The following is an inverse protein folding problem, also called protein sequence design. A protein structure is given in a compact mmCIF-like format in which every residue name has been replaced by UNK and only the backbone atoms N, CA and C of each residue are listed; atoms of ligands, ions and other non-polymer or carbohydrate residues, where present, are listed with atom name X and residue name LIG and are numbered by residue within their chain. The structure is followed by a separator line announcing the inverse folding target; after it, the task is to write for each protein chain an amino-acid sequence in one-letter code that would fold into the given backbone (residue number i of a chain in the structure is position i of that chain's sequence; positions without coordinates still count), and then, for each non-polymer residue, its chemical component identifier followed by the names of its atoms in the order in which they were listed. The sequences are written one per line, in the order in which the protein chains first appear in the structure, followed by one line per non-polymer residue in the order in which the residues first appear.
data_IF_552825936771
#
_entry.id   IF_552825936771
#
_cell.length_a   1.000
_cell.length_b   1.000
_cell.length_c   1.000
_cell.angle_alpha   90.00
_cell.angle_beta   90.00
_cell.angle_gamma   90.00
#
_symmetry.space_group_name_H-M   'P 1'
#
loop_
_entity.id
_entity.type
_entity.pdbx_description
1 polymer ?
#
# COMPACT_ATOMS: atom_id res chain seq x y z
N UNK A 1 63.22 2.66 -9.23
CA UNK A 1 62.31 1.38 -9.16
C UNK A 1 62.01 2.05 -7.66
N UNK A 2 61.07 2.27 -7.48
CA UNK A 2 60.57 2.52 -5.98
C UNK A 2 58.54 2.50 -5.87
N UNK A 3 57.94 1.15 -6.08
CA UNK A 3 56.58 1.44 -6.56
C UNK A 3 55.94 1.61 -4.94
N UNK A 4 55.19 3.39 -4.90
CA UNK A 4 54.39 2.93 -3.66
C UNK A 4 53.21 2.36 -3.70
N UNK A 5 53.04 2.32 -2.86
CA UNK A 5 51.98 0.88 -2.35
C UNK A 5 50.80 2.36 -1.59
N UNK A 6 50.03 2.96 -1.89
CA UNK A 6 48.98 3.30 -1.84
C UNK A 6 47.87 2.32 -1.05
N UNK A 7 47.28 2.18 -0.20
CA UNK A 7 46.63 0.86 0.84
C UNK A 7 45.35 2.72 0.69
N UNK A 8 44.16 1.81 -0.11
CA UNK A 8 43.61 2.74 -0.07
C UNK A 8 42.50 1.33 1.11
N UNK A 9 42.36 2.08 2.22
CA UNK A 9 41.15 2.13 3.42
C UNK A 9 39.35 2.12 3.09
N UNK A 10 39.46 0.61 2.68
CA UNK A 10 38.16 0.60 2.38
C UNK A 10 37.32 0.72 3.56
N UNK A 11 36.30 1.78 3.97
CA UNK A 11 35.39 1.84 5.13
C UNK A 11 34.67 0.45 5.08
N UNK A 12 34.68 0.06 6.13
CA UNK A 12 33.64 -1.16 6.38
C UNK A 12 32.28 -0.77 6.45
N UNK A 13 31.48 -0.66 5.10
CA UNK A 13 29.72 -0.65 5.12
C UNK A 13 29.52 -2.13 5.54
N UNK A 14 29.55 -2.46 6.92
CA UNK A 14 28.54 -3.73 6.76
C UNK A 14 27.43 -3.46 6.87
N UNK A 15 27.05 -4.16 5.90
CA UNK A 15 25.45 -4.23 5.87
C UNK A 15 24.46 -4.96 6.79
N UNK A 16 23.90 -4.14 7.34
CA UNK A 16 23.28 -4.10 8.95
C UNK A 16 22.07 -5.24 8.76
N UNK A 17 21.67 -5.89 7.38
CA UNK A 17 20.19 -5.84 6.80
C UNK A 17 20.65 -8.01 6.77
N UNK A 18 21.53 -8.14 7.19
CA UNK A 18 21.50 -10.02 7.52
C UNK A 18 21.01 -10.75 8.09
N UNK A 19 19.88 -10.58 8.47
CA UNK A 19 18.84 -11.21 9.18
C UNK A 19 17.92 -11.57 8.76
N UNK A 20 17.46 -12.89 8.29
CA UNK A 20 16.45 -13.28 7.37
C UNK A 20 14.85 -13.13 8.19
N UNK A 21 14.70 -12.14 7.72
CA UNK A 21 13.06 -11.52 7.85
C UNK A 21 12.24 -12.64 7.68
N UNK A 22 11.39 -12.68 9.25
CA UNK A 22 10.63 -14.11 9.05
C UNK A 22 9.47 -13.84 7.86
N UNK A 23 9.03 -14.60 7.03
CA UNK A 23 7.73 -13.95 6.24
C UNK A 23 6.55 -13.55 6.95
N UNK A 24 6.16 -12.50 6.52
CA UNK A 24 4.95 -12.29 6.80
C UNK A 24 4.10 -13.10 6.18
N UNK A 25 3.39 -14.12 7.30
CA UNK A 25 1.97 -14.86 6.61
C UNK A 25 0.95 -14.49 6.61
N UNK A 26 0.60 -14.35 5.24
CA UNK A 26 -0.64 -14.09 4.34
C UNK A 26 -1.80 -13.77 5.55
N UNK A 27 -2.38 -12.93 5.54
CA UNK A 27 -3.60 -12.76 6.83
C UNK A 27 -3.01 -12.35 8.18
N UNK A 28 -1.50 -11.94 8.59
CA UNK A 28 -1.37 -11.61 9.80
C UNK A 28 -1.49 -10.02 10.00
N UNK A 29 -2.34 -9.92 11.24
CA UNK A 29 -3.01 -8.25 11.02
C UNK A 29 -1.73 -7.46 11.75
N UNK A 30 -1.51 -5.72 10.61
CA UNK A 30 0.12 -5.32 11.31
C UNK A 30 -0.63 -4.40 11.76
N UNK A 31 -1.40 -3.88 12.33
CA UNK A 31 -1.79 -3.01 13.30
C UNK A 31 -1.98 -3.85 14.84
N UNK A 32 -1.47 -4.75 14.88
CA UNK A 32 -1.79 -5.69 15.57
C UNK A 32 0.13 -6.20 16.45
N UNK A 33 0.84 -5.76 15.52
CA UNK A 33 2.27 -6.13 16.15
C UNK A 33 2.91 -5.52 17.15
N UNK A 34 2.77 -5.36 18.41
CA UNK A 34 3.03 -4.72 19.64
C UNK A 34 4.67 -5.64 19.79
N UNK A 35 4.36 -6.73 19.52
CA UNK A 35 5.50 -8.15 19.66
C UNK A 35 6.50 -8.47 18.79
N UNK A 36 7.17 -7.35 18.73
CA UNK A 36 8.37 -7.62 17.28
C UNK A 36 8.82 -6.64 16.77
N UNK A 37 8.58 -4.98 17.16
CA UNK A 37 8.97 -3.89 17.26
C UNK A 37 10.42 -3.86 17.06
N UNK A 38 11.09 -4.00 15.69
CA UNK A 38 12.21 -3.66 15.40
C UNK A 38 12.23 -2.24 15.23
N UNK A 39 12.87 -1.27 16.64
CA UNK A 39 12.97 0.01 16.27
C UNK A 39 14.39 0.37 15.54
N UNK A 40 14.71 0.80 14.40
CA UNK A 40 15.22 1.03 13.92
C UNK A 40 15.23 3.07 13.70
N UNK A 41 16.18 3.44 14.61
CA UNK A 41 16.48 5.16 14.58
C UNK A 41 15.09 5.48 15.14
N UNK A 42 14.13 5.01 15.92
CA UNK A 42 12.89 5.50 16.62
C UNK A 42 11.40 4.67 15.40
N UNK A 43 11.79 4.46 14.18
CA UNK A 43 10.73 4.09 13.68
C UNK A 43 10.33 2.80 14.09
N UNK A 44 8.82 2.69 13.96
CA UNK A 44 8.73 1.12 13.81
C UNK A 44 8.36 0.29 12.92
N UNK A 45 9.42 -0.51 12.55
CA UNK A 45 9.21 -1.38 11.18
C UNK A 45 8.63 -2.59 11.68
N UNK A 46 7.81 -2.98 10.14
CA UNK A 46 7.29 -4.35 10.03
C UNK A 46 7.65 -4.47 9.04
N UNK A 47 7.89 -6.52 9.23
CA UNK A 47 8.98 -6.73 8.40
C UNK A 47 7.96 -6.82 6.80
N UNK A 48 9.11 -7.23 5.88
CA UNK A 48 8.93 -6.98 4.53
C UNK A 48 8.10 -8.70 4.09
N UNK A 49 8.13 -9.35 4.58
CA UNK A 49 8.27 -10.88 4.25
C UNK A 49 9.33 -11.07 3.05
N UNK A 50 10.24 -10.59 2.71
CA UNK A 50 11.36 -10.97 2.32
C UNK A 50 12.83 -10.46 2.15
N UNK A 51 13.45 -11.15 2.08
CA UNK A 51 14.82 -10.19 1.78
C UNK A 51 15.15 -9.43 1.09
N UNK A 52 14.31 -8.99 -0.16
CA UNK A 52 14.94 -8.41 -1.28
C UNK A 52 14.42 -6.99 -0.60
N UNK A 53 13.21 -6.49 -0.17
CA UNK A 53 12.60 -5.69 0.04
C UNK A 53 13.21 -5.04 1.70
N UNK A 54 13.66 -3.77 2.10
CA UNK A 54 13.20 -3.86 3.36
C UNK A 54 12.11 -3.38 4.26
N UNK A 55 12.21 -4.21 5.74
CA UNK A 55 10.85 -3.60 6.04
C UNK A 55 10.18 -2.03 6.16
N UNK A 56 8.86 -2.04 6.18
CA UNK A 56 8.13 -1.23 5.90
C UNK A 56 7.57 -0.57 7.98
N UNK A 57 7.71 0.65 7.41
CA UNK A 57 7.61 1.63 8.62
C UNK A 57 6.32 1.57 9.15
N UNK A 58 5.57 1.42 10.15
CA UNK A 58 4.56 1.56 10.50
C UNK A 58 3.78 2.71 10.21
N UNK A 59 4.41 3.57 10.62
CA UNK A 59 3.81 4.79 10.82
C UNK A 59 4.46 5.83 9.00
N UNK A 60 3.45 6.64 8.08
CA UNK A 60 4.49 7.38 7.11
C UNK A 60 3.83 8.79 7.24
N UNK A 61 4.54 9.23 7.41
CA UNK A 61 4.44 11.07 7.44
C UNK A 61 4.44 11.60 6.14
N UNK A 62 3.54 12.00 5.09
CA UNK A 62 3.71 12.35 4.31
C UNK A 62 3.16 13.64 4.26
N UNK A 63 3.56 14.91 3.87
CA UNK A 63 3.69 16.40 3.77
C UNK A 63 3.46 16.54 5.82
N UNK A 64 1.67 16.95 5.89
CA UNK A 64 1.62 17.63 7.07
C UNK A 64 0.88 16.71 7.80
N UNK A 65 0.72 14.80 7.14
CA UNK A 65 -0.30 14.02 7.23
C UNK A 65 0.31 12.99 7.96
N UNK A 66 0.53 12.11 8.95
CA UNK A 66 0.24 10.64 9.44
C UNK A 66 -0.61 9.63 8.89
N UNK A 67 0.06 8.62 8.53
CA UNK A 67 -0.60 7.36 7.96
C UNK A 67 0.08 6.33 8.68
N UNK A 68 -1.09 5.09 9.15
CA UNK A 68 -0.35 3.95 10.18
C UNK A 68 -0.89 2.97 8.46
N UNK A 69 -0.04 1.92 9.11
CA UNK A 69 0.10 0.84 7.77
C UNK A 69 -1.34 -0.12 8.74
N UNK A 70 -1.88 -0.21 7.45
CA UNK A 70 -3.17 -1.39 7.77
C UNK A 70 -2.54 -2.61 7.13
N UNK A 71 -1.79 -3.13 6.59
CA UNK A 71 -1.64 -4.08 5.93
C UNK A 71 -0.32 -4.29 4.86
N UNK A 72 0.25 -5.09 4.21
CA UNK A 72 1.28 -5.23 3.41
C UNK A 72 1.75 -6.56 2.82
N UNK A 73 1.49 -7.04 1.58
CA UNK A 73 2.34 -8.12 0.77
C UNK A 73 2.76 -8.19 -0.35
N UNK A 74 3.41 -8.76 -0.65
CA UNK A 74 4.59 -9.28 -2.07
C UNK A 74 3.52 -9.31 -3.10
N UNK A 75 3.49 -8.29 -4.31
CA UNK A 75 3.29 -9.27 -5.31
C UNK A 75 3.93 -10.32 -6.06
N UNK A 76 3.40 -11.21 -6.31
CA UNK A 76 4.14 -12.26 -7.66
C UNK A 76 3.22 -12.21 -9.38
N UNK A 77 4.43 -12.95 -9.75
CA UNK A 77 3.72 -13.40 -11.32
C UNK A 77 3.64 -13.95 -11.53
N UNK A 78 3.72 -14.63 -12.97
CA UNK A 78 3.52 -15.87 -13.32
C UNK A 78 3.66 -17.52 -12.39
N UNK A 79 3.18 -18.56 -12.51
CA UNK A 79 3.43 -19.98 -12.07
C UNK A 79 4.63 -19.90 -11.12
N UNK A 80 5.56 -19.52 -11.36
CA UNK A 80 6.35 -19.29 -10.64
C UNK A 80 6.86 -19.02 -9.29
N UNK A 81 5.99 -17.77 -9.01
CA UNK A 81 5.85 -17.36 -8.07
C UNK A 81 7.14 -15.92 -7.94
N UNK A 82 7.28 -15.31 -9.24
CA UNK A 82 8.19 -14.51 -9.01
C UNK A 82 7.79 -12.98 -8.28
N UNK A 83 8.75 -12.59 -7.35
CA UNK A 83 8.33 -11.70 -6.68
C UNK A 83 8.50 -10.48 -7.56
N UNK A 84 7.56 -9.21 -7.53
CA UNK A 84 7.98 -7.98 -7.90
C UNK A 84 7.80 -7.08 -7.25
N UNK A 85 7.03 -6.88 -6.75
CA UNK A 85 7.72 -5.85 -5.49
C UNK A 85 6.87 -6.01 -4.36
N UNK A 86 6.92 -5.91 -3.21
CA UNK A 86 5.97 -5.55 -1.74
C UNK A 86 5.44 -4.00 -1.98
N UNK A 87 3.77 -4.35 -1.68
CA UNK A 87 2.76 -3.14 -1.21
C UNK A 87 2.60 -3.36 -0.09
N UNK A 88 2.20 -1.97 1.01
CA UNK A 88 1.71 -1.92 1.73
C UNK A 88 0.63 -0.69 1.87
N UNK A 89 -0.95 -0.73 1.93
CA UNK A 89 -1.56 0.15 2.53
C UNK A 89 -1.64 0.30 3.75
N UNK A 90 -1.59 1.85 3.62
CA UNK A 90 -2.07 3.35 4.86
C UNK A 90 -3.10 3.60 4.89
N UNK A 91 -3.32 4.28 5.88
CA UNK A 91 -4.79 4.81 6.05
C UNK A 91 -4.04 5.77 6.30
N UNK A 92 -4.82 7.44 6.05
CA UNK A 92 -4.57 8.54 7.58
C UNK A 92 -4.54 8.49 8.91
N UNK A 93 -4.16 8.65 9.81
CA UNK A 93 -4.19 8.41 11.12
C UNK A 93 -5.05 9.14 11.43
N UNK A 94 -6.14 10.13 11.29
CA UNK A 94 -6.88 10.89 11.59
C UNK A 94 -8.23 10.04 11.17
N UNK A 95 -8.16 9.54 10.20
CA UNK A 95 -9.24 8.82 9.17
C UNK A 95 -9.57 7.27 9.39
N UNK A 96 -8.92 6.58 10.88
CA UNK A 96 -9.24 5.54 11.17
C UNK A 96 -10.56 5.39 12.06
N UNK A 97 -10.95 6.06 12.72
CA UNK A 97 -12.47 6.62 13.54
C UNK A 97 -13.57 6.03 12.05
N UNK A 98 -13.60 7.27 11.23
CA UNK A 98 -14.33 7.01 9.54
C UNK A 98 -14.33 5.66 9.18
N UNK A 99 -13.35 5.42 9.04
CA UNK A 99 -12.96 4.08 8.40
C UNK A 99 -13.89 3.07 9.40
N UNK A 100 -13.21 2.96 10.50
CA UNK A 100 -13.98 1.98 11.35
C UNK A 100 -15.62 1.88 11.83
N UNK A 101 -15.64 3.18 11.83
CA UNK A 101 -17.82 3.19 11.65
C UNK A 101 -18.16 3.20 10.52
N UNK A 102 -17.34 3.19 9.75
CA UNK A 102 -18.17 2.92 8.50
C UNK A 102 -18.18 1.02 7.91
N UNK A 103 -17.02 0.33 8.43
CA UNK A 103 -16.81 -0.55 8.47
C UNK A 103 -18.01 -1.75 9.28
N UNK A 104 -17.98 -1.59 10.84
CA UNK A 104 -19.03 -1.37 11.79
C UNK A 104 -20.32 -1.56 10.92
N UNK A 105 -20.82 -0.97 10.02
CA UNK A 105 -22.21 -0.85 9.38
C UNK A 105 -22.31 -2.41 8.65
N UNK A 106 -21.18 -3.23 8.32
CA UNK A 106 -21.33 -4.26 7.77
C UNK A 106 -21.30 -5.39 8.65
N UNK A 107 -20.41 -5.05 9.87
CA UNK A 107 -20.31 -6.30 10.56
C UNK A 107 -20.69 -6.49 11.93
N UNK A 108 -21.65 -5.06 12.55
CA UNK A 108 -22.40 -5.11 13.95
C UNK A 108 -23.83 -3.96 13.86
N UNK A 109 -24.52 -4.25 14.65
CA UNK A 109 -26.00 -3.23 14.51
C UNK A 109 -25.20 -2.31 14.81
N UNK A 110 -25.84 -1.14 13.98
CA UNK A 110 -25.47 0.20 14.13
C UNK A 110 -25.63 1.15 15.05
N UNK A 111 -25.13 0.46 16.28
CA UNK A 111 -25.04 0.79 17.73
C UNK A 111 -23.75 0.81 18.21
N UNK A 112 -23.26 -0.26 17.21
CA UNK A 112 -21.88 -1.16 18.22
C UNK A 112 -20.72 0.04 17.85
N UNK A 113 -19.85 -0.10 18.72
CA UNK A 113 -18.45 1.01 18.84
C UNK A 113 -17.14 -0.22 18.46
N UNK A 114 -17.80 -1.10 18.47
CA UNK A 114 -16.08 -2.47 18.21
C UNK A 114 -17.17 -3.66 18.30
N UNK A 115 -16.66 -4.49 17.84
CA UNK A 115 -17.38 -6.51 17.38
C UNK A 115 -17.05 -7.71 18.43
N UNK A 116 -17.72 -7.98 17.85
CA UNK A 116 -17.03 -9.69 18.83
C UNK A 116 -16.72 -10.44 17.73
N UNK A 117 -16.17 -11.61 18.12
CA UNK A 117 -15.02 -12.58 17.40
C UNK A 117 -15.90 -12.96 16.12
N UNK A 118 -17.62 -13.43 16.71
CA UNK A 118 -18.17 -14.26 15.41
C UNK A 118 -18.56 -12.73 14.33
N UNK A 119 -18.67 -11.62 14.63
CA UNK A 119 -18.95 -10.36 14.01
C UNK A 119 -17.49 -9.89 12.91
N UNK A 120 -16.47 -10.33 13.41
CA UNK A 120 -15.14 -9.77 12.87
C UNK A 120 -14.99 -11.14 11.89
N UNK A 121 -15.26 -12.40 12.50
CA UNK A 121 -15.24 -13.55 11.28
C UNK A 121 -16.48 -13.58 9.96
N UNK A 122 -17.29 -12.64 10.20
CA UNK A 122 -18.53 -12.70 9.65
C UNK A 122 -17.50 -11.39 8.68
N UNK A 123 -17.62 -10.24 8.73
CA UNK A 123 -16.71 -8.94 8.43
C UNK A 123 -15.72 -9.43 7.41
N UNK A 124 -14.49 -10.58 7.93
CA UNK A 124 -13.62 -10.84 7.05
C UNK A 124 -14.14 -11.59 5.81
N UNK A 125 -15.11 -12.80 6.14
CA UNK A 125 -15.91 -13.18 4.72
C UNK A 125 -16.09 -12.37 4.25
N UNK A 126 -16.50 -11.78 4.64
CA UNK A 126 -17.31 -10.64 3.47
C UNK A 126 -16.53 -9.33 2.88
N UNK A 127 -15.29 -9.15 3.26
CA UNK A 127 -14.40 -8.53 2.50
C UNK A 127 -13.40 -9.10 1.54
N UNK A 128 -13.30 -10.56 1.92
CA UNK A 128 -12.99 -11.57 0.71
C UNK A 128 -13.58 -11.91 -0.52
N UNK A 129 -14.75 -12.18 0.22
CA UNK A 129 -15.83 -12.55 -1.05
C UNK A 129 -16.20 -11.94 -2.19
N UNK A 130 -15.32 -11.90 -3.34
CA UNK A 130 -15.87 -11.52 -4.59
C UNK A 130 -17.24 -10.95 -5.32
N UNK A 131 -18.26 -11.29 -4.59
CA UNK A 131 -19.54 -11.04 -4.60
C UNK A 131 -20.07 -9.98 -3.86
N UNK A 132 -18.80 -9.63 -2.39
CA UNK A 132 -19.58 -8.28 -1.85
C UNK A 132 -18.07 -7.09 -1.67
N UNK A 133 -17.28 -8.04 -1.83
CA UNK A 133 -16.04 -7.17 -1.35
C UNK A 133 -16.04 -5.62 -2.81
N UNK A 134 -16.21 -5.95 -3.94
CA UNK A 134 -16.31 -4.73 -4.89
C UNK A 134 -17.26 -3.49 -4.60
N UNK A 135 -18.58 -4.03 -3.97
CA UNK A 135 -19.89 -3.15 -3.66
C UNK A 135 -19.08 -2.19 -2.16
N UNK A 136 -19.22 -3.17 -0.90
CA UNK A 136 -18.19 -2.62 -0.19
C UNK A 136 -17.10 -1.88 -0.15
N UNK A 137 -16.16 -2.21 -0.84
CA UNK A 137 -14.83 -1.34 -1.38
C UNK A 137 -14.70 0.02 -2.02
N UNK A 138 -15.87 -0.03 -3.41
CA UNK A 138 -16.70 0.91 -3.69
C UNK A 138 -17.18 1.89 -2.66
N UNK A 139 -18.10 1.47 -1.94
CA UNK A 139 -18.94 2.06 -1.35
C UNK A 139 -17.76 3.15 -0.48
N UNK A 140 -17.05 2.11 0.61
CA UNK A 140 -16.32 2.92 1.31
C UNK A 140 -14.82 3.81 0.86
N UNK A 141 -14.33 3.86 -0.78
CA UNK A 141 -13.51 4.85 -0.93
C UNK A 141 -14.11 5.76 -1.76
N UNK A 142 -15.62 5.44 -1.96
CA UNK A 142 -16.24 6.80 -2.66
C UNK A 142 -17.09 7.93 -1.58
N UNK A 143 -17.49 7.18 -0.78
CA UNK A 143 -18.29 7.89 0.79
C UNK A 143 -17.81 8.12 1.69
N UNK A 144 -16.66 7.59 2.42
CA UNK A 144 -16.05 7.06 3.14
C UNK A 144 -15.00 8.80 3.61
N UNK A 145 -14.61 9.53 2.74
CA UNK A 145 -13.55 10.92 2.31
C UNK A 145 -12.19 9.84 3.70
N UNK A 146 -12.26 8.87 2.84
CA UNK A 146 -10.87 8.23 3.98
C UNK A 146 -9.61 8.29 2.97
N UNK A 147 -8.36 9.32 3.88
CA UNK A 147 -7.50 9.26 2.58
C UNK A 147 -6.44 7.99 2.92
N UNK A 148 -5.82 7.60 1.66
CA UNK A 148 -5.40 6.37 1.69
C UNK A 148 -3.76 6.52 0.99
N UNK A 149 -2.64 5.41 1.09
CA UNK A 149 -1.81 5.35 0.59
C UNK A 149 -1.25 4.19 0.59
N UNK A 150 -0.78 3.56 -0.80
CA UNK A 150 -0.31 2.67 -1.52
C UNK A 150 1.36 3.23 -1.58
N UNK A 151 2.67 2.00 -0.72
CA UNK A 151 3.44 2.20 -0.77
C UNK A 151 4.24 0.83 -1.59
N UNK A 152 4.43 1.40 -2.93
CA UNK A 152 5.32 -0.05 -3.17
C UNK A 152 6.88 0.39 -3.54
N UNK A 153 7.86 -0.61 -3.24
CA UNK A 153 8.99 -1.28 -3.16
C UNK A 153 9.28 -2.14 -3.80
N UNK A 154 10.01 -2.04 -4.95
CA UNK A 154 10.29 -2.88 -6.05
C UNK A 154 11.67 -4.07 -5.39
N UNK A 155 11.31 -5.65 -5.44
CA UNK A 155 11.99 -6.12 -5.15
C UNK A 155 13.30 -6.41 -6.20
N UNK A 156 13.07 -5.73 -7.36
CA UNK A 156 14.69 -6.06 -8.28
C UNK A 156 14.51 -4.35 -9.53
N UNK A 157 15.25 -4.47 -9.92
CA UNK A 157 15.40 -3.43 -11.01
C UNK A 157 14.12 -3.43 -11.54
N UNK A 158 13.79 -2.05 -11.75
CA UNK A 158 12.36 -2.12 -12.78
C UNK A 158 12.64 -0.60 -13.40
N UNK A 159 11.03 -1.04 -14.37
CA UNK A 159 11.12 0.91 -14.97
C UNK A 159 9.74 1.37 -14.56
N UNK A 160 9.39 2.89 -14.41
CA UNK A 160 8.23 3.47 -14.28
C UNK A 160 7.11 2.70 -15.06
N UNK A 161 7.57 2.49 -16.49
CA UNK A 161 6.77 2.31 -17.51
C UNK A 161 6.16 0.35 -17.50
N UNK A 162 7.16 0.32 -16.64
CA UNK A 162 6.60 -1.65 -16.53
C UNK A 162 5.55 -1.56 -15.18
N UNK A 163 5.89 -1.00 -14.27
CA UNK A 163 4.99 -0.62 -13.19
C UNK A 163 3.56 0.05 -13.99
N UNK A 164 3.69 0.76 -14.38
CA UNK A 164 2.43 1.98 -14.97
C UNK A 164 1.78 0.62 -16.24
N UNK A 165 2.19 -0.12 -16.78
CA UNK A 165 1.39 -1.13 -17.69
C UNK A 165 0.79 -2.13 -17.11
N UNK A 166 1.55 -2.89 -15.83
CA UNK A 166 0.52 -3.23 -15.10
C UNK A 166 -0.64 -2.51 -14.39
N UNK A 167 -0.47 -1.64 -14.29
CA UNK A 167 -1.77 -0.80 -13.05
C UNK A 167 -2.81 -0.33 -14.09
N UNK A 168 -2.14 -0.05 -15.75
CA UNK A 168 -3.24 0.28 -16.83
C UNK A 168 -3.87 -0.86 -16.77
N UNK A 169 -3.43 -2.03 -16.99
CA UNK A 169 -4.03 -3.09 -17.73
C UNK A 169 -5.18 -3.35 -16.49
N UNK A 170 -5.11 -3.20 -14.90
CA UNK A 170 -5.90 -3.66 -14.27
C UNK A 170 -7.29 -2.68 -14.29
N UNK A 171 -6.64 -1.23 -14.21
CA UNK A 171 -7.69 -0.47 -14.35
C UNK A 171 -8.27 -0.12 -15.62
N UNK A 172 -7.96 -0.40 -16.97
CA UNK A 172 -8.96 -0.66 -18.27
C UNK A 172 -9.73 -1.98 -17.61
N UNK A 173 -9.23 -3.48 -17.22
CA UNK A 173 -9.93 -4.23 -17.20
C UNK A 173 -11.60 -3.94 -16.10
N UNK A 174 -11.17 -2.87 -15.32
CA UNK A 174 -12.42 -2.53 -14.09
C UNK A 174 -13.16 -1.64 -15.14
N UNK A 175 -12.41 -0.42 -16.08
CA UNK A 175 -13.18 0.31 -16.30
C UNK A 175 -13.95 -0.28 -17.71
N UNK A 176 -13.68 -1.40 -18.27
CA UNK A 176 -14.55 -2.29 -18.86
C UNK A 176 -15.68 -2.98 -18.27
N UNK A 177 -15.83 -3.04 -16.79
CA UNK A 177 -17.37 -3.20 -16.23
C UNK A 177 -18.57 -2.15 -16.34
N UNK A 178 -18.41 -0.92 -16.79
CA UNK A 178 -19.05 -0.14 -16.97
C UNK A 178 -19.23 0.85 -15.58
N UNK A 179 -19.77 1.63 -15.46
CA UNK A 179 -20.93 2.63 -14.41
C UNK A 179 -19.74 3.80 -14.42
N UNK A 180 -19.22 4.38 -13.26
CA UNK A 180 -18.83 5.44 -13.55
C UNK A 180 -17.69 6.23 -14.22
N UNK A 181 -16.94 4.54 -15.43
CA UNK A 181 -15.94 5.17 -16.58
C UNK A 181 -16.37 4.81 -17.54
N UNK A 182 -17.80 4.96 -17.91
CA UNK A 182 -18.40 4.98 -18.89
C UNK A 182 -18.61 6.89 -19.48
N UNK A 183 -18.89 7.58 -18.26
CA UNK A 183 -19.22 8.87 -18.25
C UNK A 183 -17.80 10.09 -18.70
N UNK A 184 -17.92 11.17 -19.53
CA UNK A 184 -16.87 11.23 -20.07
C UNK A 184 -15.78 11.86 -19.36
N UNK A 185 -14.76 12.11 -20.27
CA UNK A 185 -13.24 12.21 -19.74
C UNK A 185 -12.75 11.41 -18.96
N UNK A 186 -12.90 10.29 -19.48
CA UNK A 186 -12.74 9.24 -18.26
C UNK A 186 -11.47 8.84 -19.43
N UNK A 187 -11.37 8.89 -20.75
CA UNK A 187 -10.10 8.47 -21.35
C UNK A 187 -9.11 9.19 -21.42
N UNK A 188 -9.38 10.53 -21.37
CA UNK A 188 -8.23 11.48 -20.87
C UNK A 188 -7.44 11.43 -19.63
N UNK A 189 -8.19 11.13 -18.18
CA UNK A 189 -7.59 10.57 -16.91
C UNK A 189 -6.82 9.56 -17.36
N UNK A 190 -7.48 8.47 -17.82
CA UNK A 190 -6.71 7.19 -18.08
C UNK A 190 -5.48 7.81 -19.19
N UNK A 191 -5.70 8.59 -19.93
CA UNK A 191 -4.14 8.85 -20.49
C UNK A 191 -3.23 9.90 -19.61
N UNK A 192 -3.73 10.74 -18.90
CA UNK A 192 -3.15 11.45 -17.97
C UNK A 192 -2.41 10.57 -16.63
N UNK A 193 -2.98 9.10 -16.40
CA UNK A 193 -2.04 8.05 -15.67
C UNK A 193 -1.13 7.69 -16.57
N UNK A 194 -1.10 7.79 -17.59
CA UNK A 194 0.12 6.72 -18.61
C UNK A 194 0.93 7.97 -18.48
N UNK A 195 0.83 9.01 -18.96
CA UNK A 195 1.63 9.99 -19.09
C UNK A 195 2.59 10.21 -17.73
N UNK A 196 1.10 10.14 -17.02
CA UNK A 196 1.57 10.05 -15.59
C UNK A 196 3.42 9.34 -15.33
N UNK A 197 3.23 8.01 -15.63
CA UNK A 197 4.65 7.08 -15.51
C UNK A 197 5.92 7.12 -16.52
N UNK A 198 5.19 7.90 -17.88
CA UNK A 198 5.99 7.84 -19.36
C UNK A 198 7.42 8.72 -19.07
N UNK A 199 8.16 8.45 -19.79
CA UNK A 199 9.63 8.73 -19.33
C UNK A 199 10.49 8.58 -18.59
N UNK A 200 10.03 8.43 -17.47
CA UNK A 200 10.58 8.55 -16.43
C UNK A 200 12.10 7.25 -16.10
N UNK A 201 12.49 6.68 -16.98
CA UNK A 201 13.15 5.64 -17.17
C UNK A 201 12.96 4.39 -16.13
N UNK A 202 14.19 3.83 -15.35
CA UNK A 202 14.55 3.13 -14.18
C UNK A 202 13.81 2.97 -12.77
N UNK A 203 13.49 2.61 -12.12
CA UNK A 203 13.19 2.29 -10.80
C UNK A 203 13.84 1.13 -10.41
N UNK A 204 15.00 1.66 -9.37
CA UNK A 204 15.91 0.41 -8.92
C UNK A 204 15.11 0.11 -7.92
N UNK A 205 15.84 -1.29 -7.25
CA UNK A 205 15.13 -2.17 -6.47
C UNK A 205 15.18 -1.38 -5.06
N UNK A 206 14.30 -1.41 -4.37
CA UNK A 206 14.38 -0.90 -2.68
C UNK A 206 13.74 0.44 -3.09
N UNK A 207 13.37 1.07 -4.15
CA UNK A 207 13.54 2.45 -3.96
C UNK A 207 11.46 2.64 -4.49
N UNK A 208 11.43 3.42 -2.99
CA UNK A 208 9.68 3.20 -2.94
C UNK A 208 9.12 4.39 -4.09
N UNK A 209 7.85 3.40 -4.18
CA UNK A 209 6.68 4.71 -5.11
C UNK A 209 5.77 4.97 -3.52
N UNK A 210 5.24 5.86 -3.62
CA UNK A 210 4.21 6.75 -2.79
C UNK A 210 3.42 6.78 -3.74
N UNK A 211 1.69 6.16 -3.91
CA UNK A 211 0.34 6.24 -4.32
C UNK A 211 -0.50 7.05 -3.37
N UNK A 212 -0.83 7.93 -3.35
CA UNK A 212 -1.49 9.22 -2.04
C UNK A 212 -2.62 9.16 -2.60
N UNK A 213 -4.14 8.44 -2.22
CA UNK A 213 -5.03 9.03 -2.21
C UNK A 213 -5.75 9.83 -1.41
N UNK A 214 -6.65 10.94 -1.39
CA UNK A 214 -7.02 11.92 -0.56
C UNK A 214 -8.54 11.38 -0.65
N UNK A 215 -8.87 11.80 0.31
CA UNK A 215 -10.23 12.01 0.78
C UNK A 215 -11.31 11.87 -0.72
N UNK A 216 -11.09 12.91 -1.52
CA UNK A 216 -12.25 13.14 -2.72
C UNK A 216 -11.61 11.94 -3.54
N UNK A 217 -10.48 11.80 -3.51
CA UNK A 217 -10.06 10.34 -4.75
C UNK A 217 -9.12 10.71 -5.74
N UNK A 218 -8.65 12.07 -5.74
CA UNK A 218 -7.27 12.65 -6.29
C UNK A 218 -6.19 11.95 -5.89
N UNK A 219 -5.49 11.73 -6.73
CA UNK A 219 -4.07 10.67 -6.68
C UNK A 219 -2.43 11.53 -6.67
N UNK A 220 -2.15 11.51 -5.60
CA UNK A 220 -0.66 12.36 -5.95
C UNK A 220 0.89 11.04 -5.50
N UNK A 221 1.31 11.25 -6.70
CA UNK A 221 2.41 10.32 -7.00
C UNK A 221 3.74 10.71 -6.18
N UNK A 222 5.07 9.88 -5.24
CA UNK A 222 5.68 10.43 -5.00
C UNK A 222 6.76 9.47 -5.67
N UNK A 223 8.22 9.73 -5.64
CA UNK A 223 9.20 8.98 -5.56
C UNK A 223 10.45 9.13 -4.56
N UNK A 224 11.31 7.87 -4.03
CA UNK A 224 11.92 8.09 -3.11
C UNK A 224 13.17 7.04 -3.46
N UNK A 225 14.30 8.04 -3.87
CA UNK A 225 15.30 7.49 -4.62
C UNK A 225 16.71 7.30 -3.74
N UNK A 226 16.13 7.90 -2.65
CA UNK A 226 17.21 7.30 -1.37
C UNK A 226 16.65 6.29 -0.71
N UNK A 227 15.26 5.79 -1.04
CA UNK A 227 15.22 4.35 -0.06
C UNK A 227 15.34 4.20 1.59
N UNK A 228 14.75 5.46 2.10
CA UNK A 228 15.83 5.67 3.46
C UNK A 228 14.76 4.38 4.38
N UNK A 229 13.39 3.89 3.92
CA UNK A 229 12.53 3.30 4.63
C UNK A 229 12.08 3.95 6.46
N UNK A 230 12.78 5.51 6.34
CA UNK A 230 12.25 6.04 7.64
C UNK A 230 11.10 6.26 7.73
N UNK A 231 10.20 6.14 6.96
CA UNK A 231 8.49 6.68 7.04
C UNK A 231 8.69 8.27 6.69
N UNK A 232 9.42 8.61 6.71
CA UNK A 232 9.33 10.05 5.54
C UNK A 232 9.54 10.61 4.39
N UNK A 233 8.88 11.66 3.48
CA UNK A 233 9.15 12.19 3.01
C UNK A 233 10.85 13.18 2.87
N UNK A 234 11.64 12.29 2.37
CA UNK A 234 13.19 13.15 2.17
C UNK A 234 13.37 14.29 1.00
N UNK A 235 14.63 14.96 1.86
CA UNK A 235 14.60 15.86 0.58
C UNK A 235 15.02 15.71 -0.17
N UNK A 236 15.02 14.58 -1.08
CA UNK A 236 15.24 14.08 -2.25
C UNK A 236 14.09 13.33 -2.97
N UNK A 237 13.08 13.46 -1.98
CA UNK A 237 12.04 12.49 -2.42
C UNK A 237 11.30 13.55 -3.75
N UNK A 238 11.03 12.75 -4.57
CA UNK A 238 10.39 13.77 -6.12
C UNK A 238 9.06 13.42 -6.28
N UNK A 239 8.15 14.57 -5.95
CA UNK A 239 6.90 14.10 -6.98
C UNK A 239 6.61 14.47 -7.91
N UNK A 240 6.18 13.30 -8.48
CA UNK A 240 6.01 13.05 -9.88
C UNK A 240 4.71 13.50 -10.44
N UNK A 241 3.62 13.72 -9.55
CA UNK A 241 2.30 14.72 -10.26
C UNK A 241 0.96 14.15 -9.40
N UNK A 242 0.20 14.83 -10.35
CA UNK A 242 -1.36 14.76 -9.85
C UNK A 242 -1.73 13.86 -10.66
N UNK A 243 -3.37 13.17 -10.41
CA UNK A 243 -4.55 12.84 -11.61
C UNK A 243 -5.62 13.33 -10.41
N UNK A 244 -6.47 14.58 -10.78
CA UNK A 244 -7.44 14.79 -10.05
C UNK A 244 -8.84 13.72 -10.50
N UNK A 245 -9.29 13.36 -11.38
CA UNK A 245 -10.41 12.03 -11.72
C UNK A 245 -9.96 10.90 -10.80
N UNK A 246 -10.83 11.05 -9.81
CA UNK A 246 -11.27 9.92 -8.76
C UNK A 246 -11.19 8.63 -9.39
N UNK A 247 -11.86 8.70 -10.82
CA UNK A 247 -11.98 6.80 -10.84
C UNK A 247 -11.03 6.68 -11.04
N UNK A 248 -9.95 7.12 -11.32
CA UNK A 248 -8.28 6.65 -11.31
C UNK A 248 -7.71 6.24 -10.05
N UNK A 249 -7.91 6.78 -9.28
CA UNK A 249 -7.55 6.66 -7.60
C UNK A 249 -8.57 5.16 -7.51
N UNK A 250 -9.90 5.34 -7.87
CA UNK A 250 -11.19 3.95 -7.20
C UNK A 250 -10.53 2.70 -7.79
N UNK A 251 -10.14 2.77 -9.30
CA UNK A 251 -10.38 1.59 -10.11
C UNK A 251 -8.48 0.85 -9.83
N UNK A 252 -8.03 2.06 -9.06
CA UNK A 252 -6.28 1.52 -9.20
C UNK A 252 -6.40 0.59 -7.82
N UNK A 253 -6.57 1.13 -6.84
CA UNK A 253 -7.21 0.93 -5.12
C UNK A 253 -7.95 -0.59 -5.43
N UNK A 254 -9.35 -0.36 -5.84
CA UNK A 254 -10.12 -1.61 -6.26
C UNK A 254 -9.30 -2.78 -6.94
N UNK A 255 -7.95 -2.39 -7.83
CA UNK A 255 -7.39 -3.15 -8.25
C UNK A 255 -6.60 -4.27 -7.07
N UNK A 256 -6.20 -3.87 -5.88
CA UNK A 256 -6.01 -4.59 -4.94
C UNK A 256 -6.86 -4.85 -3.96
N UNK A 257 -8.18 -4.13 -3.67
CA UNK A 257 -8.40 -4.69 -2.94
C UNK A 257 -10.13 -5.71 -3.16
N UNK A 258 -10.24 -5.50 -4.63
CA UNK A 258 -11.53 -5.81 -4.80
C UNK A 258 -11.67 -7.11 -5.77
N UNK A 259 -12.54 -8.22 -5.93
CA UNK A 259 -12.41 -8.54 -7.55
C UNK A 259 -12.24 -10.22 -6.94
N UNK A 260 -12.38 -11.00 -8.06
CA UNK A 260 -12.27 -12.66 -7.76
C UNK A 260 -10.17 -12.56 -7.95
N UNK A 261 -9.78 -11.76 -8.72
CA UNK A 261 -8.53 -11.37 -9.11
C UNK A 261 -7.56 -10.33 -9.02
N UNK A 262 -6.97 -10.05 -7.76
CA UNK A 262 -6.33 -8.79 -6.97
C UNK A 262 -4.76 -9.12 -7.35
N UNK A 263 -4.09 -7.74 -7.61
CA UNK A 263 -2.74 -7.43 -8.15
C UNK A 263 -2.10 -8.06 -6.97
N UNK A 264 -2.24 -8.38 -5.96
CA UNK A 264 -1.57 -8.98 -4.78
C UNK A 264 -2.86 -9.73 -3.74
N UNK A 265 -2.66 -11.11 -3.74
CA UNK A 265 -3.41 -11.78 -2.54
C UNK A 265 -3.19 -11.71 -1.12
N UNK A 266 -2.14 -11.72 -1.17
CA UNK A 266 -1.50 -11.94 0.20
C UNK A 266 -1.49 -10.30 0.75
N UNK A 267 -1.39 -9.15 0.08
CA UNK A 267 -1.57 -7.82 0.30
C UNK A 267 -3.28 -7.94 0.39
N UNK A 268 -3.88 -8.05 -0.08
CA UNK A 268 -5.12 -8.14 0.19
C UNK A 268 -6.09 -8.77 1.22
N UNK A 269 -5.18 -9.93 1.75
CA UNK A 269 -5.53 -10.60 3.01
C UNK A 269 -5.14 -10.00 4.27
N UNK A 270 -3.73 -9.61 4.23
CA UNK A 270 -3.10 -8.89 5.23
C UNK A 270 -3.78 -7.75 5.58
N UNK A 271 -4.60 -6.80 4.33
CA UNK A 271 -5.13 -5.39 4.98
C UNK A 271 -6.51 -5.80 5.44
N UNK A 272 -7.42 -6.65 4.78
CA UNK A 272 -8.59 -7.12 5.29
C UNK A 272 -8.48 -7.01 6.59
N UNK A 273 -7.06 -8.55 7.36
CA UNK A 273 -7.42 -8.36 8.49
C UNK A 273 -6.87 -7.44 9.25
N UNK A 274 -6.22 -6.42 8.86
CA UNK A 274 -5.76 -5.31 9.48
C UNK A 274 -7.21 -4.86 9.60
N UNK A 275 -8.24 -4.28 9.32
CA UNK A 275 -9.48 -3.79 8.52
C UNK A 275 -10.31 -3.94 10.05
N UNK A 276 -10.39 -6.17 10.44
CA UNK A 276 -11.11 -6.86 10.85
C UNK A 276 -11.00 -6.44 12.54
N UNK A 277 -9.16 -6.83 12.49
CA UNK A 277 -8.58 -5.92 13.83
C UNK A 277 -9.38 -4.44 13.83
N UNK A 278 -8.83 -3.36 13.49
CA UNK A 278 -9.39 -1.96 13.51
C UNK A 278 -11.09 -1.65 14.13
N UNK A 279 -11.75 -2.71 13.20
CA UNK A 279 -13.10 -2.69 14.32
C UNK A 279 -13.86 -3.89 15.36
N UNK A 280 -12.11 -4.39 15.94
CA UNK A 280 -12.26 -5.17 17.19
C UNK A 280 -12.29 -3.77 18.20
N UNK A 281 -11.83 -3.00 18.39
CA UNK A 281 -11.66 -1.87 19.36
C UNK A 281 -12.47 -1.07 19.50
N UNK A 282 -12.63 -0.27 20.65
CA UNK A 282 -13.55 1.01 20.46
C UNK A 282 -13.10 2.15 19.67
N UNK A 283 -14.39 2.64 18.43
CA UNK A 283 -13.96 3.71 17.66
C UNK A 283 -13.29 4.91 18.68
N UNK A 284 -11.96 5.27 18.11
CA UNK A 284 -11.25 6.41 18.89
C UNK A 284 -10.25 5.60 19.99
N UNK A 285 -9.89 4.26 19.66
CA UNK A 285 -8.85 3.86 20.68
C UNK A 285 -7.60 3.59 19.82
N UNK A 286 -7.61 4.21 18.75
CA UNK A 286 -6.61 3.54 17.71
C UNK A 286 -5.25 4.10 17.18
N UNK A 287 -4.91 4.82 18.33
CA UNK A 287 -3.70 5.69 17.99
C UNK A 287 -2.71 5.05 19.03
#
# INVERSE_FOLDING_TARGET
MVTLYALATQSPQQSLDSHPHPPIQPGAPVILTTDGEKKRAGVELVPSGTASVPSFPKHLRIEDKEYTLIGLGIRTVSFLGIQVYVVGLYVSTSDLPTLSTHLLQHAAPSVATSTTVSERDSLRTLLLSPEHNERIFTALLQNSHVSTALRIVPTRNTGFSHLRDGWVRSITARAKRGGVYEDPGWDAALDEFKQLFGGRGSMPRRKPLLLVRDGEGRLTCWYDPEGRGDGELGSKTVRLGDIGDYRVGLALWLGYLAGERVASAPARESIVEGLVELVGRPVGSVV
#
